data_IF_872378899712
#
_entry.id   IF_872378899712
#
_cell.length_a   1.000
_cell.length_b   1.000
_cell.length_c   1.000
_cell.angle_alpha   90.00
_cell.angle_beta   90.00
_cell.angle_gamma   90.00
#
_symmetry.space_group_name_H-M   'P 1'
#
loop_
_entity.id
_entity.type
_entity.pdbx_description
1 polymer ?
#
# COMPACT_ATOMS: atom_id res chain seq x y z
N UNK A 1 17.10 0.63 4.70
CA UNK A 1 17.87 1.00 3.32
C UNK A 1 18.93 -0.34 3.30
N UNK A 2 18.99 -1.19 2.51
CA UNK A 2 19.71 -2.40 2.67
C UNK A 2 21.45 -2.28 2.90
N UNK A 3 21.97 -3.34 3.77
CA UNK A 3 23.48 -3.02 4.06
C UNK A 3 24.29 -3.53 2.44
N UNK A 4 23.74 -4.29 1.75
CA UNK A 4 24.30 -4.08 0.21
C UNK A 4 24.34 -3.04 -0.49
N UNK A 5 23.41 -1.95 -0.49
CA UNK A 5 23.33 -0.68 -1.15
C UNK A 5 24.27 0.64 -0.56
N UNK A 6 24.74 0.49 0.88
CA UNK A 6 25.83 0.79 1.39
C UNK A 6 27.29 0.48 1.00
N UNK A 7 27.14 -0.47 0.68
CA UNK A 7 28.64 -1.14 0.17
C UNK A 7 29.25 -0.59 -0.94
N UNK A 8 27.85 -0.64 -1.57
CA UNK A 8 28.25 -0.53 -3.62
C UNK A 8 28.30 0.96 -3.57
N UNK A 9 27.57 1.83 -2.55
CA UNK A 9 27.82 3.45 -2.97
C UNK A 9 29.52 3.52 -2.26
N UNK A 10 29.93 3.10 -0.98
CA UNK A 10 31.33 3.14 -0.28
C UNK A 10 32.29 2.55 -1.50
N UNK A 11 32.04 1.40 -2.32
CA UNK A 11 33.19 1.05 -3.23
C UNK A 11 33.12 1.74 -4.33
N UNK A 12 31.79 2.62 -4.82
CA UNK A 12 31.87 3.53 -5.94
C UNK A 12 32.21 4.93 -5.64
N UNK A 13 32.69 5.23 -4.25
CA UNK A 13 33.38 6.70 -4.29
C UNK A 13 34.96 6.14 -4.02
N UNK A 14 35.10 5.00 -3.35
CA UNK A 14 36.51 4.87 -3.03
C UNK A 14 37.44 4.58 -4.42
N UNK A 15 36.43 3.62 -5.63
CA UNK A 15 36.89 3.77 -6.62
C UNK A 15 36.95 5.21 -7.57
N UNK A 16 36.03 5.81 -7.69
CA UNK A 16 36.27 7.53 -7.78
C UNK A 16 37.14 8.40 -7.02
N UNK A 17 37.63 8.20 -6.17
CA UNK A 17 38.93 8.96 -5.52
C UNK A 17 40.14 8.28 -6.15
N UNK A 18 40.06 6.63 -6.19
CA UNK A 18 41.46 6.16 -6.70
C UNK A 18 41.72 6.62 -8.26
N UNK A 19 40.82 6.64 -9.05
CA UNK A 19 40.88 7.09 -10.75
C UNK A 19 40.65 8.54 -10.53
N UNK A 20 40.53 9.87 -9.28
CA UNK A 20 41.32 11.04 -9.87
C UNK A 20 42.67 11.08 -8.78
N UNK A 21 42.98 9.92 -7.93
CA UNK A 21 44.51 10.16 -7.68
C UNK A 21 45.46 9.77 -8.63
N UNK A 22 45.16 8.99 -9.57
CA UNK A 22 45.89 8.02 -10.61
C UNK A 22 46.39 9.18 -11.81
N UNK A 23 45.37 10.45 -12.23
CA UNK A 23 45.73 11.47 -13.23
C UNK A 23 47.11 12.30 -12.87
N UNK A 24 47.60 11.69 -12.16
CA UNK A 24 48.93 12.72 -11.81
C UNK A 24 50.56 12.13 -12.41
N UNK A 25 50.55 10.60 -12.67
CA UNK A 25 51.35 10.58 -13.20
C UNK A 25 51.60 9.37 -14.79
N UNK A 26 52.06 10.13 -15.90
CA UNK A 26 52.35 9.64 -17.16
C UNK A 26 53.09 8.26 -17.06
N UNK A 27 52.44 7.01 -17.35
CA UNK A 27 53.07 5.54 -17.96
C UNK A 27 51.98 5.35 -18.39
N UNK A 28 51.31 4.81 -19.43
CA UNK A 28 50.35 4.30 -19.80
C UNK A 28 51.12 2.62 -20.13
N UNK A 29 50.58 1.56 -18.89
CA UNK A 29 50.97 -0.26 -19.51
C UNK A 29 49.79 -0.97 -19.65
N UNK A 30 50.14 -1.70 -20.78
CA UNK A 30 48.88 -2.49 -22.01
C UNK A 30 48.10 -3.06 -20.43
N UNK A 31 48.33 -3.05 -19.15
CA UNK A 31 47.81 -3.86 -18.19
C UNK A 31 46.24 -2.96 -17.57
N UNK A 32 46.43 -1.38 -17.88
CA UNK A 32 45.29 -0.16 -17.80
C UNK A 32 44.08 -0.32 -18.18
N UNK A 33 44.26 -0.68 -20.29
CA UNK A 33 43.01 -0.71 -20.64
C UNK A 33 42.12 -1.94 -20.65
N UNK A 34 43.13 -3.17 -19.76
CA UNK A 34 42.16 -4.16 -19.69
C UNK A 34 41.09 -4.17 -18.46
N UNK A 35 41.83 -3.46 -17.30
CA UNK A 35 40.42 -3.15 -16.34
C UNK A 35 39.62 -1.59 -16.68
N UNK A 36 40.06 -1.08 -17.59
CA UNK A 36 38.79 0.12 -17.76
C UNK A 36 38.42 -0.46 -18.78
N UNK A 37 38.06 -1.91 -19.83
CA UNK A 37 37.38 -2.46 -20.23
C UNK A 37 36.50 -3.09 -19.72
N UNK A 38 36.97 -3.75 -18.36
CA UNK A 38 36.17 -4.76 -17.70
C UNK A 38 35.06 -3.52 -16.44
N UNK A 39 36.10 -2.75 -16.31
CA UNK A 39 34.92 -1.70 -15.73
C UNK A 39 33.41 -1.12 -16.41
N UNK A 40 34.13 -0.58 -17.46
CA UNK A 40 33.01 -0.88 -18.37
C UNK A 40 32.04 -1.48 -19.09
N UNK A 41 32.69 -2.64 -18.70
CA UNK A 41 31.56 -3.97 -19.00
C UNK A 41 30.42 -4.55 -17.69
N UNK A 42 31.12 -3.69 -16.52
CA UNK A 42 30.78 -3.74 -15.38
C UNK A 42 28.99 -2.49 -15.19
N UNK A 43 29.67 -1.27 -15.93
CA UNK A 43 29.05 -0.83 -15.80
C UNK A 43 27.98 -0.82 -17.06
N UNK A 44 27.94 -1.32 -18.09
CA UNK A 44 27.08 -1.85 -18.79
C UNK A 44 25.92 -2.33 -17.99
N UNK A 45 26.61 -3.54 -17.38
CA UNK A 45 25.81 -4.55 -17.06
C UNK A 45 24.86 -4.09 -15.53
N UNK A 46 25.48 -2.74 -14.82
CA UNK A 46 24.74 -2.27 -13.81
C UNK A 46 23.66 -1.08 -14.40
N UNK A 47 23.50 -0.54 -15.54
CA UNK A 47 22.72 -0.19 -16.65
C UNK A 47 21.98 -0.82 -16.71
N UNK A 48 22.08 -2.32 -17.53
CA UNK A 48 21.29 -3.09 -17.65
C UNK A 48 20.45 -3.46 -16.68
N UNK A 49 20.74 -3.75 -15.21
CA UNK A 49 20.26 -4.18 -14.12
C UNK A 49 19.21 -3.13 -13.48
N UNK A 50 19.93 -1.68 -13.52
CA UNK A 50 18.96 -0.49 -13.14
C UNK A 50 17.62 -0.16 -14.49
N UNK A 51 18.22 -0.86 -15.53
CA UNK A 51 17.03 -0.56 -16.42
C UNK A 51 15.87 -2.19 -16.40
N UNK A 52 16.05 -3.09 -16.03
CA UNK A 52 15.22 -3.98 -15.63
C UNK A 52 14.80 -3.72 -14.31
N UNK A 53 15.33 -2.97 -13.52
CA UNK A 53 14.34 -2.75 -12.26
C UNK A 53 13.67 -1.62 -12.47
N UNK A 54 13.73 -0.61 -13.02
CA UNK A 54 12.58 -0.12 -13.94
C UNK A 54 11.89 -0.23 -14.23
N UNK A 55 11.86 -1.58 -15.22
CA UNK A 55 10.87 -1.91 -15.98
C UNK A 55 10.10 -2.42 -15.43
N UNK A 56 10.48 -3.12 -14.16
CA UNK A 56 9.85 -3.78 -13.22
C UNK A 56 8.65 -3.01 -12.33
N UNK A 57 9.38 -2.01 -12.14
CA UNK A 57 8.90 -1.21 -11.41
C UNK A 57 7.29 -0.36 -11.74
N UNK A 58 7.61 -0.15 -13.29
CA UNK A 58 6.52 0.56 -14.50
C UNK A 58 6.00 -0.59 -14.80
N UNK A 59 5.76 -1.80 -14.77
CA UNK A 59 4.72 -2.95 -15.01
C UNK A 59 3.80 -2.96 -13.37
N UNK A 60 4.68 -3.01 -12.45
CA UNK A 60 4.17 -2.82 -10.85
C UNK A 60 3.21 -1.74 -10.83
N UNK A 61 3.41 -0.39 -10.90
CA UNK A 61 2.80 0.84 -11.20
C UNK A 61 1.66 0.38 -11.94
N UNK A 62 2.15 -0.42 -13.49
CA UNK A 62 0.83 -0.43 -14.26
C UNK A 62 -0.45 -1.48 -13.72
N UNK A 63 0.38 -2.43 -13.47
CA UNK A 63 -0.76 -3.68 -12.34
C UNK A 63 -1.32 -2.69 -11.83
N UNK A 64 -0.76 -1.87 -10.80
CA UNK A 64 -1.89 -1.29 -9.26
C UNK A 64 -2.93 -0.35 -9.70
N UNK A 65 -2.37 0.54 -10.86
CA UNK A 65 -3.17 1.38 -11.48
C UNK A 65 -4.56 0.49 -11.92
N UNK A 66 -3.94 -0.53 -12.61
CA UNK A 66 -5.26 -1.30 -13.13
C UNK A 66 -6.51 -1.83 -12.27
N UNK A 67 -5.59 -2.25 -10.91
CA UNK A 67 -6.39 -2.80 -9.76
C UNK A 67 -6.95 -1.81 -9.25
N UNK A 68 -6.93 -0.23 -9.29
CA UNK A 68 -7.58 0.46 -8.73
C UNK A 68 -9.09 1.12 -9.72
N UNK A 69 -8.25 1.07 -11.32
CA UNK A 69 -9.25 0.99 -11.91
C UNK A 69 -10.03 -0.02 -12.00
N UNK A 70 -10.04 -1.35 -11.87
CA UNK A 70 -11.14 -2.33 -11.75
C UNK A 70 -12.00 -2.02 -10.16
N UNK A 71 -11.40 -1.54 -9.44
CA UNK A 71 -11.62 -1.37 -7.98
C UNK A 71 -12.97 -0.17 -8.29
N UNK A 72 -12.35 1.12 -9.19
CA UNK A 72 -13.60 1.98 -9.49
C UNK A 72 -14.76 1.54 -10.51
N UNK A 73 -14.61 1.00 -11.24
CA UNK A 73 -15.70 0.47 -12.17
C UNK A 73 -16.84 -0.43 -11.12
N UNK A 74 -16.75 -0.92 -10.54
CA UNK A 74 -17.60 -1.82 -9.44
C UNK A 74 -18.13 -1.13 -8.51
N UNK A 75 -17.58 -0.06 -7.89
CA UNK A 75 -18.13 0.82 -6.68
C UNK A 75 -18.12 2.11 -7.10
N UNK A 76 -17.59 2.68 -8.17
CA UNK A 76 -18.13 3.64 -8.60
C UNK A 76 -17.26 4.73 -8.42
N UNK A 77 -17.94 5.94 -7.63
CA UNK A 77 -17.06 6.79 -6.84
C UNK A 77 -16.70 6.67 -5.25
N UNK A 78 -16.57 5.55 -4.84
CA UNK A 78 -16.51 5.06 -3.47
C UNK A 78 -14.94 4.98 -3.21
N UNK A 79 -14.39 4.86 -4.28
CA UNK A 79 -12.87 4.15 -3.77
C UNK A 79 -11.98 5.05 -2.76
N UNK A 80 -11.21 4.26 -1.84
CA UNK A 80 -11.20 4.46 -0.82
C UNK A 80 -11.78 4.65 0.69
N UNK A 81 -13.14 4.82 0.35
CA UNK A 81 -13.75 4.75 1.90
C UNK A 81 -14.46 3.62 2.17
N UNK A 82 -15.00 3.64 2.98
CA UNK A 82 -15.82 2.42 4.02
C UNK A 82 -17.31 2.99 2.86
N UNK A 83 -17.97 1.79 2.28
CA UNK A 83 -18.80 1.64 1.84
C UNK A 83 -19.88 0.80 3.12
N UNK A 84 -21.21 1.48 3.39
CA UNK A 84 -21.88 1.11 4.27
C UNK A 84 -22.85 1.01 3.44
N UNK A 85 -23.22 -0.51 3.41
CA UNK A 85 -24.63 -1.28 2.85
C UNK A 85 -25.42 -1.79 3.84
N UNK A 86 -26.65 -1.78 3.44
CA UNK A 86 -28.05 -1.61 3.87
C UNK A 86 -28.80 -2.98 3.85
N UNK A 87 -28.37 -3.83 2.99
CA UNK A 87 -28.77 -5.35 3.08
C UNK A 87 -27.84 -6.01 2.63
N UNK A 88 -28.19 -7.31 3.51
CA UNK A 88 -27.39 -8.06 2.87
C UNK A 88 -27.07 -9.09 1.77
N UNK A 89 -28.11 -9.19 0.43
CA UNK A 89 -28.17 -9.24 -0.66
C UNK A 89 -27.17 -8.29 -1.32
N UNK A 90 -26.69 -6.90 -0.71
CA UNK A 90 -26.31 -5.91 -2.08
C UNK A 90 -24.58 -5.93 -1.12
N UNK A 91 -24.56 -6.43 -0.25
CA UNK A 91 -23.30 -7.34 0.58
C UNK A 91 -22.76 -8.23 -0.37
N UNK A 92 -23.66 -9.33 -0.80
CA UNK A 92 -23.32 -10.56 -0.79
C UNK A 92 -22.76 -10.80 -2.91
N UNK A 93 -23.44 -9.50 -3.26
CA UNK A 93 -23.13 -9.08 -4.52
C UNK A 93 -22.04 -8.29 -4.74
N UNK A 94 -21.65 -7.16 -3.70
CA UNK A 94 -20.29 -6.61 -4.07
C UNK A 94 -19.35 -7.70 -3.53
N UNK A 95 -19.29 -8.47 -2.43
CA UNK A 95 -18.04 -9.31 -2.29
C UNK A 95 -17.72 -10.18 -3.55
N UNK A 96 -18.77 -10.58 -4.26
CA UNK A 96 -18.73 -11.32 -5.48
C UNK A 96 -18.07 -10.93 -6.58
N UNK A 97 -18.20 -9.99 -6.55
CA UNK A 97 -17.91 -9.11 -7.93
C UNK A 97 -16.66 -8.75 -7.27
N UNK A 98 -16.00 -8.38 -6.65
CA UNK A 98 -14.61 -7.55 -6.15
C UNK A 98 -13.21 -8.50 -6.19
N UNK A 99 -12.02 -7.96 -6.29
CA UNK A 99 -10.83 -8.91 -6.17
C UNK A 99 -11.15 -9.33 -4.55
N UNK A 100 -10.71 -8.18 -4.07
CA UNK A 100 -10.61 -8.63 -2.61
C UNK A 100 -11.57 -6.86 -1.77
N UNK A 101 -12.18 -7.75 -1.04
CA UNK A 101 -13.42 -7.32 0.26
C UNK A 101 -13.15 -7.53 1.37
N UNK A 102 -13.22 -6.17 1.92
CA UNK A 102 -13.06 -6.31 3.69
C UNK A 102 -14.37 -6.03 3.93
N UNK A 103 -14.84 -7.15 5.11
CA UNK A 103 -16.16 -6.95 5.06
C UNK A 103 -16.48 -6.87 6.72
N UNK A 104 -16.69 -5.41 7.19
CA UNK A 104 -17.18 -5.44 8.42
C UNK A 104 -18.51 -4.84 9.45
N UNK A 105 -18.78 -6.49 10.04
CA UNK A 105 -19.93 -6.45 10.81
C UNK A 105 -19.73 -5.91 12.15
N UNK A 106 -20.80 -4.71 12.22
CA UNK A 106 -20.93 -3.58 13.36
C UNK A 106 -22.03 -3.75 14.03
N UNK A 107 -22.27 -3.25 15.16
CA UNK A 107 -23.10 -2.52 16.31
C UNK A 107 -22.72 -0.91 16.37
N UNK A 108 -24.08 -0.13 15.29
CA UNK A 108 -23.57 1.33 15.89
C UNK A 108 -23.27 1.99 17.84
N UNK A 109 -24.14 0.88 18.01
CA UNK A 109 -23.27 1.42 19.84
C UNK A 109 -22.51 1.16 20.50
N UNK A 110 -21.78 0.23 19.73
CA UNK A 110 -20.29 -0.24 20.36
C UNK A 110 -19.33 0.54 19.96
N UNK A 111 -18.65 0.94 21.10
CA UNK A 111 -17.57 1.80 21.17
C UNK A 111 -15.78 1.43 20.11
N UNK A 112 -16.12 -0.06 20.24
CA UNK A 112 -14.96 -1.21 19.72
C UNK A 112 -15.29 -0.74 17.81
N UNK A 113 -16.73 -0.99 17.79
CA UNK A 113 -17.19 -1.29 16.26
C UNK A 113 -16.94 0.49 15.53
N UNK A 114 -16.85 1.34 16.71
CA UNK A 114 -16.17 2.75 16.01
C UNK A 114 -15.03 3.05 15.63
N UNK A 115 -13.99 2.24 16.47
CA UNK A 115 -12.79 2.27 16.50
C UNK A 115 -12.25 1.38 15.28
N UNK A 116 -12.76 0.53 15.27
CA UNK A 116 -12.78 -0.47 14.15
C UNK A 116 -12.85 0.26 12.81
N UNK A 117 -14.25 0.41 12.63
CA UNK A 117 -14.23 1.80 11.54
C UNK A 117 -13.28 2.63 11.08
N UNK A 118 -12.93 3.67 12.34
CA UNK A 118 -11.83 4.45 11.68
C UNK A 118 -10.24 4.09 11.38
N UNK A 119 -10.22 2.93 11.95
CA UNK A 119 -9.43 2.15 11.46
C UNK A 119 -9.42 1.76 9.88
N UNK A 120 -10.44 1.14 9.62
CA UNK A 120 -10.79 0.38 8.42
C UNK A 120 -10.89 1.65 7.57
N UNK A 121 -11.33 3.13 7.58
CA UNK A 121 -11.31 4.22 7.00
C UNK A 121 -9.98 4.78 6.18
N UNK A 122 -9.00 5.09 7.70
CA UNK A 122 -7.94 5.35 7.29
C UNK A 122 -7.19 3.94 6.25
N UNK A 123 -7.50 2.66 6.69
CA UNK A 123 -6.58 1.53 5.80
C UNK A 123 -7.64 1.83 4.39
N UNK A 124 -8.56 1.81 3.81
CA UNK A 124 -9.23 2.22 3.05
C UNK A 124 -8.86 3.36 1.44
N UNK A 125 -8.69 4.18 2.73
CA UNK A 125 -7.81 5.39 1.81
C UNK A 125 -6.32 5.12 1.44
N UNK A 126 -5.23 4.32 2.05
CA UNK A 126 -4.43 3.70 2.04
C UNK A 126 -4.16 3.25 1.24
N UNK A 127 -5.04 2.31 0.64
CA UNK A 127 -5.12 1.14 -0.54
C UNK A 127 -6.33 0.63 -1.03
N UNK A 128 -6.37 1.96 -2.12
CA UNK A 128 -7.15 1.97 -3.05
C UNK A 128 -7.91 1.03 -3.49
N UNK A 129 -7.21 -0.20 -4.03
CA UNK A 129 -7.36 -1.14 -4.47
C UNK A 129 -8.19 -2.38 -3.31
N UNK A 130 -8.57 -1.82 -2.11
CA UNK A 130 -9.38 -2.47 -1.50
C UNK A 130 -10.20 -2.52 -1.06
N UNK A 131 -11.51 -3.44 -1.50
CA UNK A 131 -12.87 -2.85 -0.85
C UNK A 131 -13.09 -3.16 0.86
N UNK A 132 -13.62 -2.04 1.29
CA UNK A 132 -13.63 -2.11 2.31
C UNK A 132 -15.44 -1.44 2.54
N UNK A 133 -16.12 -2.60 2.83
CA UNK A 133 -17.28 -2.75 3.20
C UNK A 133 -17.84 -2.96 4.80
N UNK A 134 -19.51 -1.98 5.42
CA UNK A 134 -19.58 -2.17 6.49
C UNK A 134 -21.17 -2.35 6.11
N UNK A 135 -21.61 -3.35 7.16
CA UNK A 135 -22.88 -3.75 7.18
C UNK A 135 -23.00 -4.00 8.98
N UNK A 136 -24.05 -3.56 9.04
CA UNK A 136 -25.00 -3.84 10.87
C UNK A 136 -25.36 -4.72 11.13
N UNK A 137 -24.90 -5.63 11.93
CA UNK A 137 -25.02 -7.24 12.47
C UNK A 137 -26.27 -7.33 12.11
N UNK A 138 -27.47 -6.21 12.78
CA UNK A 138 -28.79 -6.42 12.60
C UNK A 138 -29.53 -6.69 11.42
N UNK A 139 -28.74 -6.59 10.10
CA UNK A 139 -29.12 -6.42 8.80
C UNK A 139 -28.85 -7.34 7.95
N UNK A 140 -27.61 -8.22 8.52
CA UNK A 140 -27.38 -9.43 8.11
C UNK A 140 -27.20 -10.39 8.86
N UNK A 141 -28.52 -10.86 9.51
CA UNK A 141 -28.79 -12.32 10.33
C UNK A 141 -28.57 -13.76 9.95
N UNK A 142 -28.53 -13.58 8.29
CA UNK A 142 -28.06 -15.14 7.53
C UNK A 142 -26.57 -15.17 7.42
N UNK A 143 -26.08 -14.07 7.41
CA UNK A 143 -24.27 -13.98 7.75
C UNK A 143 -23.90 -14.09 9.02
N UNK A 144 -24.61 -13.51 9.83
CA UNK A 144 -24.26 -13.63 11.17
C UNK A 144 -24.13 -15.09 11.59
N UNK A 145 -25.76 -15.66 11.52
CA UNK A 145 -26.30 -17.46 11.67
C UNK A 145 -24.72 -17.78 10.74
N UNK A 146 -24.96 -17.94 9.30
CA UNK A 146 -23.52 -18.82 8.54
C UNK A 146 -22.48 -18.69 8.86
N UNK A 147 -21.99 -17.25 9.16
CA UNK A 147 -20.36 -17.58 9.88
C UNK A 147 -20.25 -17.48 11.16
N UNK A 148 -21.32 -17.98 11.79
CA UNK A 148 -21.51 -17.97 13.78
C UNK A 148 -20.49 -16.75 14.20
N UNK A 149 -21.27 -15.49 13.99
CA UNK A 149 -20.55 -14.05 14.73
C UNK A 149 -20.96 -14.28 16.34
N UNK A 150 -20.35 -14.22 16.90
CA UNK A 150 -20.90 -13.93 18.54
C UNK A 150 -20.48 -12.76 19.28
N UNK A 151 -19.29 -12.35 18.57
CA UNK A 151 -18.18 -11.10 18.87
C UNK A 151 -18.49 -9.78 17.66
N UNK A 152 -18.52 -8.69 18.31
CA UNK A 152 -18.46 -8.00 17.70
C UNK A 152 -16.97 -6.46 18.18
N UNK A 153 -16.18 -6.15 17.13
CA UNK A 153 -16.47 -6.14 15.62
C UNK A 153 -16.25 -7.42 15.05
N UNK A 154 -16.46 -7.70 14.23
CA UNK A 154 -16.37 -9.11 13.32
C UNK A 154 -16.06 -8.42 11.71
N UNK A 155 -14.77 -9.04 11.41
CA UNK A 155 -14.27 -8.53 10.34
C UNK A 155 -14.04 -9.84 9.06
N UNK A 156 -14.03 -9.64 8.32
CA UNK A 156 -14.04 -10.90 7.20
C UNK A 156 -13.44 -10.87 6.17
N UNK A 157 -11.88 -11.27 5.47
CA UNK A 157 -11.74 -10.66 4.40
C UNK A 157 -11.88 -11.52 3.66
N UNK A 158 -12.54 -11.55 2.03
CA UNK A 158 -12.61 -12.34 1.02
C UNK A 158 -11.32 -11.93 -0.44
N UNK A 159 -11.73 -12.78 -0.85
CA UNK A 159 -10.67 -13.28 -1.79
C UNK A 159 -11.68 -13.78 -3.42
N UNK A 160 -11.78 -13.26 -4.27
CA UNK A 160 -12.76 -13.89 -5.20
C UNK A 160 -14.62 -14.00 -4.69
N UNK A 161 -15.04 -13.82 -3.84
CA UNK A 161 -15.83 -14.62 -3.00
C UNK A 161 -15.59 -15.40 -2.08
N UNK A 162 -14.74 -15.54 -2.01
CA UNK A 162 -14.45 -16.69 -1.02
C UNK A 162 -13.57 -16.10 0.31
N UNK A 163 -13.56 -16.73 1.75
CA UNK A 163 -13.13 -16.14 2.64
C UNK A 163 -12.14 -16.77 2.91
N UNK A 164 -10.99 -15.66 3.08
CA UNK A 164 -9.36 -15.94 3.48
C UNK A 164 -8.93 -16.43 4.71
N UNK A 165 -9.44 -14.91 5.51
CA UNK A 165 -9.27 -14.79 6.81
C UNK A 165 -10.46 -14.54 8.00
N UNK A 166 -10.54 -14.10 8.78
CA UNK A 166 -11.41 -13.67 10.07
C UNK A 166 -10.78 -12.64 11.07
N UNK A 167 -10.96 -11.86 11.17
CA UNK A 167 -10.77 -11.06 12.61
C UNK A 167 -12.22 -11.35 13.40
N UNK A 168 -11.64 -12.00 14.74
CA UNK A 168 -12.73 -11.42 16.02
C UNK A 168 -12.63 -10.72 16.85
N UNK A 169 -13.75 -9.21 17.23
CA UNK A 169 -12.67 -8.36 18.03
C UNK A 169 -11.75 -7.76 17.44
N UNK A 170 -10.43 -7.58 18.43
CA UNK A 170 -9.14 -7.26 17.95
C UNK A 170 -8.35 -7.97 17.96
N UNK A 171 -8.75 -9.47 17.80
CA UNK A 171 -7.45 -10.52 18.09
C UNK A 171 -6.64 -10.44 17.02
N UNK A 172 -5.48 -10.46 17.45
CA UNK A 172 -4.18 -10.51 16.51
C UNK A 172 -3.78 -8.85 16.09
N UNK A 173 -4.78 -7.99 16.83
CA UNK A 173 -4.63 -6.69 15.88
C UNK A 173 -4.53 -5.54 17.56
N UNK A 174 -4.68 -6.17 18.70
CA UNK A 174 -4.61 -5.86 19.77
C UNK A 174 -5.51 -6.35 20.80
N UNK A 175 -4.93 -5.93 22.11
CA UNK A 175 -5.99 -6.48 23.04
C UNK A 175 -7.27 -5.18 23.51
N UNK A 176 -6.87 -3.87 23.37
CA UNK A 176 -7.76 -2.88 23.95
C UNK A 176 -7.94 -1.87 22.71
N UNK A 177 -9.23 -1.25 22.97
CA UNK A 177 -9.60 -0.29 21.81
C UNK A 177 -7.97 1.03 21.39
N UNK A 178 -7.21 1.14 22.65
CA UNK A 178 -6.29 2.30 22.47
C UNK A 178 -4.66 1.37 21.58
N UNK A 179 -4.67 -0.40 21.85
CA UNK A 179 -3.82 -0.68 21.35
C UNK A 179 -4.04 -0.84 20.02
N UNK A 180 -5.23 -0.92 19.21
CA UNK A 180 -5.47 -1.49 18.04
C UNK A 180 -4.94 -0.25 16.67
N UNK A 181 -3.94 -0.83 15.88
CA UNK A 181 -2.97 0.31 15.45
C UNK A 181 -3.20 -0.44 14.20
N UNK A 182 -3.06 0.83 13.23
CA UNK A 182 -3.71 0.34 11.98
C UNK A 182 -2.38 -0.47 10.98
N UNK A 183 -0.76 -0.23 11.76
CA UNK A 183 0.04 -1.30 11.28
C UNK A 183 -0.29 -2.65 11.56
N UNK A 184 -1.31 -3.11 12.77
CA UNK A 184 -0.98 -4.36 13.13
C UNK A 184 -2.30 -4.61 12.42
N UNK A 185 -3.35 -4.08 11.85
CA UNK A 185 -4.37 -4.46 11.21
C UNK A 185 -3.83 -4.37 9.68
N UNK A 186 -3.21 -3.69 8.98
CA UNK A 186 -2.03 -4.12 7.91
C UNK A 186 -0.98 -5.35 7.87
N UNK A 187 -0.66 -5.46 9.03
CA UNK A 187 0.43 -6.41 8.96
C UNK A 187 -0.86 -7.17 9.03
N UNK A 188 -1.68 -7.54 9.52
CA UNK A 188 -2.86 -8.77 9.43
C UNK A 188 -3.26 -9.33 8.12
N UNK A 189 -3.51 -8.38 7.59
CA UNK A 189 -4.16 -8.16 6.18
C UNK A 189 -2.62 -8.20 5.07
N UNK A 190 -1.57 -8.37 5.24
CA UNK A 190 -0.80 -8.98 4.82
C UNK A 190 -0.26 -10.04 4.64
N UNK A 191 -0.14 -10.86 5.85
CA UNK A 191 -0.46 -12.09 6.27
C UNK A 191 -1.45 -12.85 5.53
N UNK A 192 -2.86 -12.49 5.27
CA UNK A 192 -3.60 -13.45 5.00
C UNK A 192 -3.32 -12.58 3.44
N UNK A 193 -2.55 -12.16 2.66
CA UNK A 193 -2.54 -12.15 1.58
C UNK A 193 -3.35 -11.02 0.69
N UNK A 194 -4.32 -10.25 1.39
CA UNK A 194 -5.36 -9.30 0.99
C UNK A 194 -4.93 -8.28 0.26
N UNK A 195 -3.60 -7.71 1.29
CA UNK A 195 -2.61 -6.43 0.71
C UNK A 195 -1.24 -7.37 0.32
N UNK A 196 -0.71 -6.39 -0.64
CA UNK A 196 0.74 -6.82 -1.14
C UNK A 196 1.73 -5.81 -0.10
N UNK A 197 2.91 -6.26 0.36
CA UNK A 197 3.86 -5.38 1.23
C UNK A 197 4.20 -4.34 0.02
N UNK A 198 4.02 -4.31 -1.05
CA UNK A 198 4.56 -3.94 -2.50
C UNK A 198 3.55 -2.60 -2.99
N UNK A 199 1.91 -2.51 -1.83
CA UNK A 199 1.46 -1.43 -2.74
C UNK A 199 1.78 -0.34 -2.32
N UNK A 200 1.76 0.63 -3.11
CA UNK A 200 2.44 2.26 -2.51
C UNK A 200 1.66 2.30 -1.75
N UNK A 201 1.82 3.58 -0.74
CA UNK A 201 1.05 4.44 0.24
C UNK A 201 0.75 5.14 -0.77
N UNK A 202 -0.67 5.57 -1.62
CA UNK A 202 -0.38 6.91 -1.89
C UNK A 202 -1.04 8.13 -1.13
N UNK A 203 -1.36 7.26 0.11
CA UNK A 203 -1.54 8.66 1.12
C UNK A 203 -0.63 9.60 1.56
N UNK A 204 0.75 9.44 0.81
CA UNK A 204 1.92 10.31 1.30
C UNK A 204 1.69 11.69 0.07
N UNK A 205 0.96 11.68 -1.08
CA UNK A 205 0.81 13.35 -1.66
C UNK A 205 0.00 13.93 -0.78
N UNK A 206 1.12 14.57 0.07
CA UNK A 206 0.10 16.22 0.33
C UNK A 206 -0.21 16.87 -0.24
N UNK A 207 -1.78 17.06 -0.19
CA UNK A 207 -1.79 18.13 -1.25
C UNK A 207 -1.23 19.30 -0.82
N UNK A 208 -0.54 19.95 -2.21
CA UNK A 208 0.42 21.41 -1.32
C UNK A 208 -1.46 22.75 -0.95
N UNK A 209 -0.93 22.57 0.18
CA UNK A 209 -1.67 23.84 0.60
C UNK A 209 -2.13 24.56 -0.23
N UNK A 210 -3.38 24.91 -0.32
CA UNK A 210 -3.75 25.85 -1.19
C UNK A 210 -3.37 27.27 -0.61
N UNK A 211 -2.44 28.02 -1.41
CA UNK A 211 -2.11 29.34 -1.77
C UNK A 211 -2.76 30.08 -1.80
N UNK A 212 -3.31 30.43 -0.12
CA UNK A 212 -4.78 32.20 -0.42
C UNK A 212 -3.12 33.01 -1.11
N UNK A 213 -4.21 33.20 -1.91
CA UNK A 213 -3.84 34.27 -2.82
C UNK A 213 -4.61 35.45 -1.79
N UNK A 214 -3.65 35.89 -1.23
CA UNK A 214 -3.57 37.77 -0.69
C UNK A 214 -3.91 38.50 -1.70
N UNK A 215 -5.00 38.95 -1.63
CA UNK A 215 -5.04 40.13 -2.69
C UNK A 215 -5.05 41.41 -1.99
N UNK A 216 -3.43 41.82 -2.78
CA UNK A 216 -3.25 43.12 -2.57
C UNK A 216 -3.78 44.40 -3.00
N UNK A 217 -4.59 44.83 -2.52
CA UNK A 217 -5.72 46.28 -3.10
C UNK A 217 -4.34 47.18 -3.04
N UNK A 218 -3.51 47.22 -3.61
CA UNK A 218 -2.98 48.50 -3.61
C UNK A 218 -3.43 49.53 -4.56
N UNK A 219 -4.45 50.15 -4.18
CA UNK A 219 -5.10 51.41 -4.61
C UNK A 219 -3.86 52.89 -4.88
N UNK A 220 -3.42 53.14 -6.22
CA UNK A 220 -2.90 54.13 -6.57
C UNK A 220 -3.39 55.27 -6.71
N UNK A 221 -3.46 56.42 -5.66
CA UNK A 221 -3.70 57.67 -6.48
C UNK A 221 -2.16 58.11 -7.47
#
# INVERSE_FOLDING_TARGET
>A
MDRQSTEYIEKYQEAKLHSLSARGQDQASDSDTESLSELLEELENEDGIVAKYKEQRLQQLQQNIRSIDRAADVLGEDVGCVNFIGAEKDLMGAVTRTEIAVVHFYQPTFSKCKTMNEKLAVLAEKHLALHVLAIPAEKASFLVSKLKIKVLPFVVVYRHGQEIARIVGFEGIGESEDAVTITALETRLIQCGAISRRTINTGTISRPAAVKKEDSDDDWF
#
